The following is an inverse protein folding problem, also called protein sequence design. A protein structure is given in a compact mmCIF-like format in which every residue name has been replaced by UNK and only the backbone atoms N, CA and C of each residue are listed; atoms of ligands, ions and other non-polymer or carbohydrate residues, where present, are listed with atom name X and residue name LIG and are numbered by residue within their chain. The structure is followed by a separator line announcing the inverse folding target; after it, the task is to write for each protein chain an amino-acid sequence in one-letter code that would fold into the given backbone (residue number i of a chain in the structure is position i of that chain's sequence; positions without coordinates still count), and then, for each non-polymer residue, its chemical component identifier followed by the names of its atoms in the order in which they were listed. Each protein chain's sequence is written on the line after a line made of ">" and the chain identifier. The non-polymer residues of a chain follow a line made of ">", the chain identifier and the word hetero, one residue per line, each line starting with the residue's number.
data_IF_215710572028
#
_entry.id   IF_215710572028
#
_cell.length_a   1.000
_cell.length_b   1.000
_cell.length_c   1.000
_cell.angle_alpha   90.00
_cell.angle_beta   90.00
_cell.angle_gamma   90.00
#
_symmetry.space_group_name_H-M   'P 1'
#
loop_
_entity.id
_entity.type
_entity.pdbx_description
1 polymer ?
#
# COMPACT_ATOMS: atom_id res chain seq x y z
N UNK A 1 11.96 23.21 10.25
CA UNK A 1 11.70 22.46 11.15
C UNK A 1 10.03 21.82 11.61
N UNK A 2 9.15 22.40 12.00
CA UNK A 2 7.84 21.72 12.41
C UNK A 2 6.97 21.60 10.94
N UNK A 3 6.90 22.48 10.32
CA UNK A 3 6.41 22.69 8.81
C UNK A 3 6.60 21.15 7.79
N UNK A 4 7.93 21.51 7.68
CA UNK A 4 8.88 20.38 6.63
C UNK A 4 8.38 19.03 7.20
N UNK A 5 8.68 18.72 8.28
CA UNK A 5 8.59 17.71 9.05
C UNK A 5 6.84 17.24 8.49
N UNK A 6 5.92 17.92 9.14
CA UNK A 6 4.70 17.65 8.63
C UNK A 6 4.17 17.39 6.90
N UNK A 7 4.87 18.08 6.22
CA UNK A 7 4.86 17.56 4.79
C UNK A 7 5.98 16.64 4.34
N UNK A 8 6.72 16.13 4.68
CA UNK A 8 6.99 14.99 4.59
C UNK A 8 6.02 13.66 5.08
N UNK A 9 5.69 13.87 6.02
CA UNK A 9 4.46 12.68 6.97
C UNK A 9 3.69 12.94 5.62
N UNK A 10 2.77 13.81 5.82
CA UNK A 10 1.47 14.23 4.34
C UNK A 10 2.06 13.15 3.56
N UNK A 11 3.53 13.02 2.59
CA UNK A 11 3.40 13.16 1.56
C UNK A 11 3.75 10.87 1.57
N UNK A 12 4.52 10.64 2.34
CA UNK A 12 4.40 9.29 2.90
C UNK A 12 3.24 8.54 3.30
N UNK A 13 2.28 9.32 3.97
CA UNK A 13 0.88 9.02 3.92
C UNK A 13 0.35 8.90 2.63
N UNK A 14 0.41 9.55 2.18
CA UNK A 14 -0.24 10.03 0.97
C UNK A 14 0.09 8.35 -0.05
N UNK A 15 1.29 8.13 -0.24
CA UNK A 15 1.72 6.80 -0.92
C UNK A 15 1.30 5.73 -0.39
N UNK A 16 1.23 5.71 0.37
CA UNK A 16 1.08 4.26 1.26
C UNK A 16 -0.11 4.06 1.15
N UNK A 17 -1.59 4.80 1.29
CA UNK A 17 -2.51 4.80 1.00
C UNK A 17 -3.31 4.57 -0.53
N UNK A 18 -1.96 5.04 -1.42
CA UNK A 18 -2.61 4.68 -2.76
C UNK A 18 -1.81 3.02 -2.80
N UNK A 19 -0.70 2.19 -2.61
CA UNK A 19 -0.47 1.22 -2.49
C UNK A 19 -1.39 0.13 -1.30
N UNK A 20 -1.71 0.89 -0.51
CA UNK A 20 -3.37 -0.06 -0.20
C UNK A 20 -4.62 -0.32 -0.46
N UNK A 21 -4.78 1.04 -1.54
CA UNK A 21 -5.99 0.49 -2.43
C UNK A 21 -5.89 -0.65 -3.55
N UNK A 22 -4.34 -0.36 -4.31
CA UNK A 22 -3.51 -1.22 -5.29
C UNK A 22 -4.00 -2.63 -4.75
N UNK A 23 -2.96 -2.84 -3.53
CA UNK A 23 -3.04 -4.28 -3.13
C UNK A 23 -4.71 -4.75 -2.02
N UNK A 24 -5.51 -3.56 -2.13
CA UNK A 24 -6.60 -4.04 -1.78
C UNK A 24 -7.58 -4.62 -3.27
N UNK A 25 -7.16 -3.80 -4.57
CA UNK A 25 -7.55 -3.73 -5.77
C UNK A 25 -7.42 -5.85 -6.07
N UNK A 26 -5.90 -5.84 -6.11
CA UNK A 26 -5.11 -7.01 -6.10
C UNK A 26 -5.68 -8.43 -5.37
N UNK A 27 -6.06 -8.07 -4.32
CA UNK A 27 -6.75 -9.60 -3.39
C UNK A 27 -8.10 -9.65 -3.56
N UNK A 28 -8.68 -8.13 -4.52
CA UNK A 28 -10.24 -8.58 -4.75
C UNK A 28 -10.02 -9.40 -6.18
N UNK A 29 -9.27 -8.91 -6.84
CA UNK A 29 -9.16 -9.65 -8.24
C UNK A 29 -8.88 -11.08 -8.14
N UNK A 30 -7.75 -11.30 -7.37
CA UNK A 30 -7.84 -12.84 -7.14
C UNK A 30 -8.92 -13.88 -6.83
N UNK A 31 -9.67 -13.28 -5.97
CA UNK A 31 -10.68 -13.84 -4.81
C UNK A 31 -11.93 -13.86 -5.75
N UNK A 32 -12.05 -12.52 -6.39
CA UNK A 32 -13.40 -12.52 -8.01
C UNK A 32 -12.68 -13.84 -8.94
N UNK A 33 -11.61 -13.79 -9.69
CA UNK A 33 -11.47 -14.68 -10.10
C UNK A 33 -11.42 -16.01 -9.47
N UNK A 34 -11.31 -16.71 -8.23
CA UNK A 34 -11.49 -17.48 -7.78
C UNK A 34 -12.57 -17.64 -7.49
N UNK A 35 -14.12 -16.86 -7.40
CA UNK A 35 -15.38 -16.77 -7.16
C UNK A 35 -15.86 -17.28 -8.56
N UNK A 36 -15.22 -16.60 -10.15
CA UNK A 36 -15.64 -16.81 -11.03
C UNK A 36 -15.72 -18.36 -11.67
N UNK A 37 -14.35 -18.69 -10.99
CA UNK A 37 -14.34 -20.28 -11.47
C UNK A 37 -15.14 -20.99 -10.49
N UNK A 38 -15.30 -21.10 -9.00
CA UNK A 38 -15.74 -21.67 -8.11
C UNK A 38 -17.07 -22.12 -9.72
N UNK A 39 -17.92 -20.57 -9.58
CA UNK A 39 -18.92 -20.28 -10.21
C UNK A 39 -19.41 -20.99 -11.29
N UNK A 40 -18.30 -20.83 -12.36
CA UNK A 40 -18.28 -21.68 -13.54
C UNK A 40 -18.53 -23.16 -13.61
N UNK A 41 -17.72 -23.58 -12.30
CA UNK A 41 -17.56 -24.83 -12.10
C UNK A 41 -19.41 -25.78 -11.59
N UNK A 42 -19.89 -24.61 -10.40
CA UNK A 42 -21.22 -25.60 -10.26
C UNK A 42 -22.06 -24.83 -10.99
N UNK A 43 -21.87 -24.15 -12.55
CA UNK A 43 -22.76 -24.15 -13.13
C UNK A 43 -22.76 -25.17 -14.37
N UNK A 44 -21.40 -25.41 -14.24
CA UNK A 44 -21.66 -26.47 -15.37
C UNK A 44 -22.10 -28.25 -14.51
N UNK A 45 -22.08 -28.39 -13.24
CA UNK A 45 -22.92 -28.79 -12.82
C UNK A 45 -24.20 -29.03 -12.59
N UNK A 46 -24.69 -28.03 -12.56
CA UNK A 46 -25.92 -27.65 -11.44
C UNK A 46 -26.74 -27.40 -12.66
N UNK A 47 -26.87 -28.50 -13.83
CA UNK A 47 -28.16 -28.23 -14.75
C UNK A 47 -29.62 -28.20 -13.82
N UNK A 48 -30.11 -28.59 -12.67
CA UNK A 48 -30.91 -28.19 -12.41
C UNK A 48 -31.20 -26.71 -11.77
N UNK A 49 -32.70 -26.21 -11.77
CA UNK A 49 -33.65 -25.12 -11.90
C UNK A 49 -33.39 -24.50 -10.23
N UNK A 50 -32.34 -24.86 -9.72
CA UNK A 50 -32.10 -24.44 -7.86
C UNK A 50 -31.47 -22.94 -8.12
N UNK A 51 -32.69 -22.18 -8.22
CA UNK A 51 -32.75 -20.79 -7.95
C UNK A 51 -31.80 -20.50 -6.24
N UNK A 52 -32.26 -21.86 -5.38
CA UNK A 52 -31.51 -21.03 -3.93
C UNK A 52 -29.90 -21.45 -4.17
N UNK A 53 -29.41 -21.88 -4.83
CA UNK A 53 -28.15 -21.63 -4.92
C UNK A 53 -27.01 -20.91 -5.88
N UNK A 54 -28.04 -20.14 -6.70
CA UNK A 54 -27.47 -18.79 -6.80
C UNK A 54 -27.66 -17.59 -6.21
N UNK A 55 -29.00 -17.84 -5.30
CA UNK A 55 -28.79 -16.85 -3.93
C UNK A 55 -27.95 -16.99 -2.93
N UNK A 56 -27.45 -18.26 -2.63
CA UNK A 56 -26.78 -18.92 -1.65
C UNK A 56 -25.54 -18.11 -2.18
N UNK A 57 -24.90 -18.28 -3.07
CA UNK A 57 -24.06 -18.11 -4.35
C UNK A 57 -23.81 -16.76 -4.28
N UNK A 58 -24.10 -16.20 -4.49
CA UNK A 58 -24.15 -14.57 -4.16
C UNK A 58 -23.73 -14.26 -3.34
N UNK A 59 -24.48 -14.35 -1.93
CA UNK A 59 -24.39 -14.10 -0.67
C UNK A 59 -23.36 -14.31 0.12
N UNK A 60 -22.95 -15.56 -0.35
CA UNK A 60 -21.33 -16.28 -0.02
C UNK A 60 -20.16 -15.28 -0.76
N UNK A 61 -20.35 -15.04 -2.10
CA UNK A 61 -19.34 -13.96 -2.31
C UNK A 61 -19.71 -12.54 -1.42
N UNK A 62 -20.73 -11.97 -1.60
CA UNK A 62 -20.41 -10.36 -0.79
C UNK A 62 -20.22 -10.93 0.47
N UNK A 63 -20.56 -11.83 0.92
CA UNK A 63 -20.10 -12.05 2.54
C UNK A 63 -18.67 -11.88 2.49
N UNK A 64 -18.00 -13.19 1.55
CA UNK A 64 -16.18 -13.15 1.60
C UNK A 64 -16.04 -11.84 1.10
N UNK A 65 -16.40 -10.90 0.35
CA UNK A 65 -15.79 -9.57 0.18
C UNK A 65 -15.63 -8.85 1.33
N UNK A 66 -17.20 -9.15 1.76
CA UNK A 66 -16.81 -8.40 3.32
C UNK A 66 -16.25 -8.38 4.45
N UNK A 67 -16.48 -9.62 4.62
CA UNK A 67 -14.94 -10.45 6.19
C UNK A 67 -13.36 -10.20 5.24
N UNK A 68 -13.13 -10.17 3.85
CA UNK A 68 -11.53 -9.73 4.04
C UNK A 68 -11.72 -8.12 3.59
N UNK A 69 -12.82 -7.21 3.31
CA UNK A 69 -12.89 -5.93 3.58
C UNK A 69 -12.34 -5.65 4.96
N UNK A 70 -13.11 -5.95 5.80
CA UNK A 70 -12.99 -6.00 7.36
C UNK A 70 -11.88 -6.70 8.38
N UNK A 71 -11.81 -7.80 7.24
CA UNK A 71 -10.49 -9.05 8.29
C UNK A 71 -9.20 -8.29 7.90
N UNK A 72 -9.24 -8.24 6.77
CA UNK A 72 -7.91 -8.45 5.82
C UNK A 72 -7.45 -6.83 5.82
N UNK A 73 -7.98 -6.06 5.41
CA UNK A 73 -8.10 -4.58 5.02
C UNK A 73 -7.93 -3.70 6.28
N UNK A 74 -8.93 -3.79 7.18
CA UNK A 74 -8.64 -3.48 8.71
C UNK A 74 -7.48 -3.88 9.89
N UNK A 75 -7.33 -5.08 10.40
CA UNK A 75 -6.02 -5.50 10.60
C UNK A 75 -4.90 -5.50 10.17
N UNK A 76 -4.73 -5.87 8.57
CA UNK A 76 -3.39 -5.76 8.08
C UNK A 76 -2.73 -4.19 7.81
N UNK A 77 -4.08 -3.05 7.63
CA UNK A 77 -3.87 -2.00 7.48
C UNK A 77 -4.05 -0.95 9.25
N UNK A 78 -3.88 -1.60 9.59
CA UNK A 78 -4.09 -1.01 11.08
C UNK A 78 -3.21 0.47 11.40
N UNK A 79 -3.92 1.15 12.37
CA UNK A 79 -3.49 2.59 12.12
C UNK A 79 -1.43 2.44 12.39
N UNK A 80 -1.50 1.16 13.26
CA UNK A 80 -0.20 0.62 13.98
C UNK A 80 0.59 0.41 12.95
N UNK A 81 0.18 -0.17 12.17
CA UNK A 81 1.08 -0.56 10.70
C UNK A 81 1.65 0.53 9.66
N UNK A 82 0.61 1.33 9.85
CA UNK A 82 0.47 2.68 8.63
C UNK A 82 1.62 3.57 9.83
N UNK A 83 1.54 3.67 11.24
CA UNK A 83 2.52 5.25 11.49
C UNK A 83 3.66 4.01 11.57
N UNK A 84 4.25 2.84 11.82
CA UNK A 84 5.68 2.40 11.17
C UNK A 84 5.84 2.62 10.11
N UNK A 85 5.42 2.12 9.05
CA UNK A 85 6.14 2.63 7.91
C UNK A 85 6.10 3.73 7.21
N UNK A 86 5.42 4.69 8.09
CA UNK A 86 5.71 6.36 7.57
C UNK A 86 6.71 6.90 8.60
N UNK A 87 7.05 6.38 9.71
CA UNK A 87 8.14 6.24 10.81
C UNK A 87 9.42 5.99 9.66
N UNK A 88 9.46 5.37 9.17
CA UNK A 88 10.31 4.31 8.41
C UNK A 88 10.65 4.83 7.24
N UNK A 89 9.81 5.61 6.37
CA UNK A 89 10.00 6.23 5.13
C UNK A 89 10.60 7.66 5.62
N UNK A 90 9.87 8.20 6.77
CA UNK A 90 10.12 9.51 7.00
C UNK A 90 12.09 9.60 7.43
N UNK A 91 12.27 8.71 8.15
CA UNK A 91 13.90 8.47 8.64
C UNK A 91 14.46 8.11 7.62
N UNK A 92 13.73 7.65 6.70
CA UNK A 92 15.39 7.23 5.29
C UNK A 92 15.25 8.78 4.27
N UNK A 93 13.85 9.18 4.42
CA UNK A 93 14.27 10.59 3.98
C UNK A 93 15.26 11.62 4.50
N UNK A 94 15.02 11.46 5.72
CA UNK A 94 15.98 12.44 6.96
C UNK A 94 17.46 12.22 6.70
N UNK A 95 17.49 10.81 6.21
CA UNK A 95 18.98 9.71 6.57
C UNK A 95 19.42 11.03 4.95
N UNK A 96 18.60 10.65 3.82
CA UNK A 96 19.32 10.93 2.57
C UNK A 96 19.62 12.48 2.64
N UNK A 97 18.43 13.57 2.98
CA UNK A 97 19.13 14.73 3.34
C UNK A 97 20.35 15.06 4.45
N UNK A 98 20.43 14.41 4.83
CA UNK A 98 21.57 14.15 5.54
C UNK A 98 22.97 13.89 4.63
N UNK A 99 22.73 12.89 3.99
CA UNK A 99 23.96 12.31 2.90
C UNK A 99 24.25 13.50 1.65
N UNK A 100 22.96 14.46 1.41
CA UNK A 100 23.34 15.40 0.63
C UNK A 100 24.23 16.76 1.40
N UNK A 101 23.98 17.16 2.32
CA UNK A 101 24.26 18.45 3.01
C UNK A 101 26.02 17.49 3.43
N UNK A 102 26.11 16.52 3.79
CA UNK A 102 27.79 15.98 3.87
C UNK A 102 28.14 16.26 2.56
N UNK A 103 27.78 15.29 1.36
CA UNK A 103 28.02 15.68 -0.03
C UNK A 103 28.59 16.97 -0.64
N UNK A 104 27.47 18.34 -0.17
CA UNK A 104 27.89 19.42 -1.00
C UNK A 104 28.79 19.93 0.33
N UNK A 105 28.60 19.69 0.95
CA UNK A 105 30.13 20.41 2.21
C UNK A 105 31.51 20.18 1.69
N UNK A 106 31.07 18.69 1.51
CA UNK A 106 32.91 18.00 0.69
C UNK A 106 32.93 19.02 -0.53
N UNK A 107 31.77 19.06 -1.04
CA UNK A 107 32.26 19.29 -2.96
C UNK A 107 32.45 21.19 -2.65
N UNK A 108 31.72 22.05 -1.30
CA UNK A 108 32.15 23.22 -1.31
C UNK A 108 33.36 23.49 -0.88
N UNK A 109 34.05 22.42 0.07
CA UNK A 109 35.56 22.41 0.54
C UNK A 109 36.52 22.18 -0.82
N UNK A 110 36.27 21.31 -1.50
CA UNK A 110 36.83 20.75 -2.91
C UNK A 110 37.18 21.99 -3.52
N UNK A 111 36.04 22.55 -4.02
CA UNK A 111 36.17 23.82 -4.93
C UNK A 111 36.91 25.26 -3.63
N UNK A 112 37.09 25.17 -2.65
CA UNK A 112 37.68 26.09 -2.17
C UNK A 112 39.20 25.74 -1.96
N UNK A 113 39.58 24.18 -2.15
CA UNK A 113 40.25 24.24 -1.95
C UNK A 113 41.09 24.21 -3.18
N UNK A 114 40.30 23.71 -4.70
CA UNK A 114 41.29 23.61 -6.10
C UNK A 114 41.16 25.37 -6.53
N UNK A 115 40.50 26.60 -5.99
CA UNK A 115 40.18 27.62 -6.23
C UNK A 115 41.03 28.81 -5.11
N UNK A 116 41.80 28.51 -4.87
CA UNK A 116 43.23 28.94 -3.86
C UNK A 116 44.22 29.35 -4.66
N UNK A 117 44.28 31.28 -4.39
CA UNK A 117 45.45 31.49 -5.48
C UNK A 117 46.93 30.85 -4.68
N UNK A 118 47.54 31.01 -5.70
CA UNK A 118 49.28 30.40 -5.11
C UNK A 118 50.04 31.86 -4.91
#
# INVERSE_FOLDING_TARGET
>A
MEKEQHELYEYARKRLNQKKRLYFHFVLLILGSIFLFLANHFLVFGYTYNWSIWVITIWAFLFILHFIKIFITDRFMNKNWEREQISRLVALQQKKITEFQVQIEEEEEEEISTNKPQ
#
